data_IF_217209087029
#
_entry.id   IF_217209087029
#
_cell.length_a   1.000
_cell.length_b   1.000
_cell.length_c   1.000
_cell.angle_alpha   90.00
_cell.angle_beta   90.00
_cell.angle_gamma   90.00
#
_symmetry.space_group_name_H-M   'P 1'
#
loop_
_entity.id
_entity.type
_entity.pdbx_description
1 polymer ?
#
# COMPACT_ATOMS: atom_id res chain seq x y z
N UNK A 1 11.58 -17.08 4.58
CA UNK A 1 10.12 -16.22 4.47
C UNK A 1 10.09 -15.98 6.02
N UNK A 2 9.43 -14.37 5.65
CA UNK A 2 8.35 -14.35 7.40
C UNK A 2 7.17 -15.56 7.44
N UNK A 3 6.73 -15.60 8.63
CA UNK A 3 5.51 -16.46 8.85
C UNK A 3 4.45 -15.76 8.34
N UNK A 4 4.49 -14.07 8.66
CA UNK A 4 2.94 -13.44 8.37
C UNK A 4 3.80 -12.26 7.63
N UNK A 5 2.99 -12.10 6.24
CA UNK A 5 2.91 -10.71 5.57
C UNK A 5 2.11 -9.64 5.87
N UNK A 6 2.91 -8.34 5.51
CA UNK A 6 1.69 -7.55 5.73
C UNK A 6 1.28 -6.76 4.14
N UNK A 7 0.07 -7.21 3.77
CA UNK A 7 -0.47 -6.78 2.38
C UNK A 7 -0.41 -5.11 2.19
N UNK A 8 -0.56 -4.79 1.60
CA UNK A 8 -0.93 -3.04 1.22
C UNK A 8 -0.69 -3.15 -0.23
N UNK A 9 -2.69 -2.60 -0.48
CA UNK A 9 -2.86 -2.48 -1.77
C UNK A 9 -2.52 -0.69 -1.75
N UNK A 10 -1.80 -0.39 -2.79
CA UNK A 10 -1.27 0.64 -3.05
C UNK A 10 -1.63 1.42 -4.49
N UNK A 11 -1.07 2.61 -4.62
CA UNK A 11 -0.78 3.25 -6.10
C UNK A 11 -2.19 4.50 -5.62
N UNK A 12 -2.83 4.69 -4.94
CA UNK A 12 -3.91 5.58 -4.70
C UNK A 12 -3.92 6.57 -3.73
N UNK A 13 -2.32 7.77 -3.75
CA UNK A 13 -1.31 7.76 -5.34
C UNK A 13 -0.38 6.62 -4.69
N UNK A 14 0.34 6.66 -5.98
CA UNK A 14 2.19 6.41 -5.97
C UNK A 14 2.91 6.66 -4.81
N UNK A 15 2.69 8.27 -4.37
CA UNK A 15 4.23 8.90 -3.66
C UNK A 15 3.20 8.75 -2.22
N UNK A 16 2.28 8.27 -2.11
CA UNK A 16 1.48 8.21 -0.55
C UNK A 16 2.12 6.69 -0.59
N UNK A 17 2.01 5.70 -1.84
CA UNK A 17 2.82 4.24 -1.38
C UNK A 17 4.24 4.02 -0.67
N UNK A 18 5.25 5.49 -1.33
CA UNK A 18 6.14 5.43 -1.26
C UNK A 18 6.54 6.21 0.57
N UNK A 19 5.96 7.12 0.52
CA UNK A 19 6.03 7.25 1.86
C UNK A 19 5.71 6.98 2.93
N UNK A 20 4.42 5.92 2.54
CA UNK A 20 3.80 4.64 3.95
C UNK A 20 5.33 3.74 4.04
N UNK A 21 5.86 2.95 2.99
CA UNK A 21 6.77 2.37 2.94
C UNK A 21 8.21 2.83 3.35
N UNK A 22 8.69 4.51 3.46
CA UNK A 22 9.66 4.92 4.84
C UNK A 22 9.23 5.26 5.84
N UNK A 23 7.96 5.24 6.08
CA UNK A 23 7.47 5.66 7.36
C UNK A 23 7.72 4.02 8.24
N UNK A 24 6.94 3.52 7.17
CA UNK A 24 7.12 1.88 7.88
C UNK A 24 8.62 1.49 8.69
N UNK A 25 9.59 1.37 7.39
CA UNK A 25 11.03 1.38 7.87
C UNK A 25 11.40 2.00 8.95
N UNK A 26 11.18 3.64 9.25
CA UNK A 26 11.74 4.09 9.94
C UNK A 26 10.99 4.15 11.34
N UNK A 27 9.67 3.11 11.58
CA UNK A 27 9.21 3.32 12.46
C UNK A 27 9.88 2.00 13.43
N UNK A 28 10.59 0.77 12.74
CA UNK A 28 10.57 -0.52 12.71
C UNK A 28 12.58 -0.55 13.29
N UNK A 29 13.02 0.52 12.57
CA UNK A 29 14.20 0.84 13.31
C UNK A 29 13.67 1.64 14.75
N UNK A 30 12.88 2.80 14.63
CA UNK A 30 12.53 3.32 16.50
C UNK A 30 12.34 2.19 17.40
N UNK A 31 11.70 0.94 16.93
CA UNK A 31 11.34 -0.14 17.06
C UNK A 31 12.41 -1.10 17.79
N UNK A 32 13.46 -0.87 16.99
CA UNK A 32 14.47 -1.84 17.91
C UNK A 32 15.44 -2.90 16.30
N UNK A 33 15.07 -2.53 15.11
CA UNK A 33 15.34 -3.01 13.93
C UNK A 33 16.42 -2.68 13.96
N UNK A 34 17.66 -3.67 13.54
CA UNK A 34 19.27 -3.51 13.90
C UNK A 34 19.44 -3.68 12.27
N UNK A 35 19.14 -4.84 11.41
CA UNK A 35 19.30 -5.12 9.93
C UNK A 35 18.20 -5.71 9.11
N UNK A 36 18.64 -5.85 7.87
CA UNK A 36 17.46 -5.73 6.95
C UNK A 36 16.25 -7.12 7.10
N UNK A 37 17.17 -7.73 7.92
CA UNK A 37 16.24 -9.17 8.47
C UNK A 37 15.51 -9.31 9.27
N UNK A 38 14.83 -8.09 10.42
CA UNK A 38 14.41 -7.73 11.49
C UNK A 38 13.40 -7.22 11.10
N UNK A 39 13.07 -6.15 9.79
CA UNK A 39 11.82 -6.01 9.21
C UNK A 39 10.58 -6.73 8.75
N UNK A 40 9.58 -6.38 8.93
CA UNK A 40 8.63 -7.31 8.56
C UNK A 40 8.42 -7.86 6.76
N UNK A 41 8.44 -8.58 6.54
CA UNK A 41 7.32 -9.10 5.50
C UNK A 41 6.85 -8.79 5.29
N UNK A 42 6.55 -7.57 3.82
CA UNK A 42 5.45 -6.91 3.82
C UNK A 42 5.19 -6.83 1.46
N UNK A 43 4.02 -7.40 1.20
CA UNK A 43 3.75 -7.53 -0.07
C UNK A 43 2.55 -6.21 -0.16
N UNK A 44 3.47 -5.49 -1.37
CA UNK A 44 2.84 -4.47 -1.60
C UNK A 44 2.34 -4.55 -3.29
N UNK A 45 1.35 -4.02 -3.67
CA UNK A 45 0.40 -4.09 -4.55
C UNK A 45 0.11 -3.04 -5.03
N UNK A 46 0.60 -2.65 -6.00
CA UNK A 46 0.62 -1.16 -7.10
C UNK A 46 -0.18 -1.17 -8.03
N UNK A 47 -1.34 -0.84 -8.25
CA UNK A 47 -2.36 -1.15 -9.00
C UNK A 47 -3.08 0.41 -9.69
N UNK A 48 -2.23 0.79 -10.58
CA UNK A 48 -2.49 2.21 -11.08
C UNK A 48 -4.20 1.98 -12.12
N UNK A 49 -4.59 1.01 -12.06
CA UNK A 49 -6.13 0.47 -12.82
C UNK A 49 -7.46 1.10 -11.65
N UNK A 50 -6.92 1.05 -10.45
CA UNK A 50 -8.02 1.93 -10.01
C UNK A 50 -8.34 3.24 -10.03
N UNK A 51 -9.63 3.02 -10.41
CA UNK A 51 -10.44 4.12 -10.93
C UNK A 51 -9.96 5.39 -9.88
N UNK A 52 -10.23 7.06 -10.40
CA UNK A 52 -10.00 8.04 -9.00
C UNK A 52 -11.11 8.04 -8.76
N UNK A 53 -10.96 7.81 -6.94
CA UNK A 53 -11.48 7.84 -5.73
C UNK A 53 -12.51 8.71 -5.60
N UNK A 54 -12.58 9.78 -6.20
CA UNK A 54 -13.04 11.17 -6.30
C UNK A 54 -14.43 11.66 -7.15
N UNK A 55 -13.84 11.16 -8.22
CA UNK A 55 -14.51 10.88 -9.38
C UNK A 55 -15.89 10.04 -9.42
N UNK A 56 -15.57 8.59 -8.65
CA UNK A 56 -16.27 7.73 -8.36
C UNK A 56 -17.36 8.15 -7.08
N UNK A 57 -16.97 8.79 -6.22
CA UNK A 57 -18.10 9.05 -5.32
C UNK A 57 -18.74 9.83 -5.92
N UNK A 58 -18.30 11.21 -6.55
CA UNK A 58 -18.69 12.66 -7.03
C UNK A 58 -19.56 12.58 -8.09
N UNK A 59 -19.51 11.75 -8.44
CA UNK A 59 -20.03 11.98 -10.49
C UNK A 59 -20.24 10.24 -10.79
N UNK A 60 -20.75 10.00 -10.72
CA UNK A 60 -20.87 8.40 -10.58
C UNK A 60 -20.57 7.60 -11.40
N UNK A 61 -18.85 8.25 -11.43
CA UNK A 61 -17.58 7.43 -11.89
C UNK A 61 -17.66 5.83 -11.70
N UNK A 62 -17.27 4.78 -13.06
CA UNK A 62 -17.41 3.57 -13.40
C UNK A 62 -16.49 3.07 -12.17
N UNK A 63 -17.54 2.13 -11.42
CA UNK A 63 -17.44 1.22 -10.85
C UNK A 63 -17.13 -0.22 -11.72
N UNK A 64 -15.67 -0.36 -11.80
CA UNK A 64 -14.94 -1.27 -12.41
C UNK A 64 -15.14 -2.93 -11.99
N UNK A 65 -15.93 -2.52 -10.81
CA UNK A 65 -16.00 -4.18 -10.30
C UNK A 65 -17.75 -4.62 -10.44
N UNK A 66 -18.31 -3.83 -10.75
CA UNK A 66 -19.83 -3.67 -10.61
C UNK A 66 -20.22 -4.64 -12.32
N UNK A 67 -19.58 -4.64 -13.46
CA UNK A 67 -19.50 -5.55 -14.77
C UNK A 67 -19.32 -6.22 -14.62
N UNK A 68 -20.65 -7.24 -13.97
CA UNK A 68 -21.25 -8.68 -14.63
C UNK A 68 -21.44 -8.52 -15.77
#
# INVERSE_FOLDING_TARGET
>A
MKKILFGVMGNMGPEADALFQDIVAKKEIEHGALKDQDHMGMLVVKNPDIPDRSEAINEGGQDQYLRW
#
